data_IF_646105113771
#
_entry.id   IF_646105113771
#
_cell.length_a   1.000
_cell.length_b   1.000
_cell.length_c   1.000
_cell.angle_alpha   90.00
_cell.angle_beta   90.00
_cell.angle_gamma   90.00
#
_symmetry.space_group_name_H-M   'P 1'
#
loop_
_entity.id
_entity.type
_entity.pdbx_description
1 polymer ?
#
# COMPACT_ATOMS: atom_id res chain seq x y z
N UNK A 1 34.02 1.23 86.28
CA UNK A 1 32.97 0.57 86.41
C UNK A 1 33.19 -0.39 85.31
N UNK A 2 33.03 -1.73 85.28
CA UNK A 2 33.30 -3.02 84.91
C UNK A 2 31.28 -3.34 84.15
N UNK A 3 31.51 -3.58 83.35
CA UNK A 3 30.39 -4.53 82.39
C UNK A 3 30.23 -4.67 81.20
N UNK A 4 29.68 -5.55 80.25
CA UNK A 4 30.20 -6.99 81.10
C UNK A 4 29.58 -7.45 79.25
N UNK A 5 30.08 -7.89 78.34
CA UNK A 5 30.06 -9.40 77.13
C UNK A 5 28.57 -10.02 77.50
N UNK A 6 27.94 -9.93 76.10
CA UNK A 6 26.89 -11.08 75.77
C UNK A 6 27.28 -11.01 73.76
N UNK A 7 27.33 -12.66 73.26
CA UNK A 7 27.18 -12.85 72.66
C UNK A 7 26.16 -14.34 72.22
N UNK A 8 25.64 -14.08 71.19
CA UNK A 8 24.62 -15.16 70.84
C UNK A 8 24.01 -14.72 69.21
N UNK A 9 24.82 -15.12 68.10
CA UNK A 9 24.74 -16.40 67.14
C UNK A 9 22.62 -16.65 67.05
N UNK A 10 22.74 -16.71 65.21
CA UNK A 10 22.03 -17.49 64.46
C UNK A 10 22.35 -16.86 62.85
N UNK A 11 22.32 -17.65 62.04
CA UNK A 11 22.95 -18.67 60.96
C UNK A 11 21.63 -18.25 60.09
N UNK A 12 22.55 -18.38 59.18
CA UNK A 12 21.95 -17.99 57.49
C UNK A 12 20.57 -18.22 56.98
N UNK A 13 20.13 -17.60 56.11
CA UNK A 13 18.85 -18.69 55.43
C UNK A 13 19.04 -17.48 53.79
N UNK A 14 19.26 -18.05 52.79
CA UNK A 14 19.72 -17.51 51.59
C UNK A 14 18.06 -17.34 50.26
N UNK A 15 18.39 -15.87 49.82
CA UNK A 15 17.48 -15.85 48.98
C UNK A 15 17.87 -15.36 47.42
N UNK A 16 17.75 -16.70 46.63
CA UNK A 16 17.73 -16.88 45.22
C UNK A 16 16.85 -15.63 44.77
N UNK A 17 17.08 -14.25 44.48
CA UNK A 17 16.39 -13.79 43.43
C UNK A 17 16.40 -13.98 42.30
N UNK A 18 14.79 -15.01 41.38
CA UNK A 18 14.74 -15.38 40.80
C UNK A 18 14.34 -13.80 39.45
N UNK A 19 14.99 -13.74 38.63
CA UNK A 19 14.94 -12.36 37.89
C UNK A 19 13.66 -13.12 36.52
N UNK A 20 12.12 -12.48 37.54
CA UNK A 20 11.53 -13.06 36.43
C UNK A 20 11.44 -11.67 34.95
N UNK A 21 11.57 -12.79 33.88
CA UNK A 21 11.89 -11.89 32.69
C UNK A 21 10.05 -11.88 32.53
N UNK A 22 9.30 -11.07 32.87
CA UNK A 22 8.39 -10.93 32.76
C UNK A 22 8.60 -10.24 31.34
N UNK A 23 7.71 -11.23 30.02
CA UNK A 23 7.28 -10.57 28.75
C UNK A 23 6.99 -9.13 28.67
N UNK A 24 7.20 -8.48 27.73
CA UNK A 24 6.68 -7.30 27.00
C UNK A 24 4.95 -7.59 26.55
N UNK A 25 4.10 -7.64 27.48
CA UNK A 25 2.75 -7.50 26.65
C UNK A 25 2.69 -6.89 25.28
N UNK A 26 3.18 -6.95 24.07
CA UNK A 26 2.75 -5.90 23.19
C UNK A 26 1.95 -7.24 22.19
N UNK A 27 1.33 -8.05 22.27
CA UNK A 27 0.11 -8.14 21.57
C UNK A 27 -1.03 -6.72 21.46
N UNK A 28 -0.86 -6.07 22.35
CA UNK A 28 -1.80 -4.98 21.87
C UNK A 28 -1.64 -3.81 21.38
N UNK A 29 -0.22 -3.46 21.17
CA UNK A 29 -0.03 -2.61 20.31
C UNK A 29 -0.06 -3.27 18.85
N UNK A 30 0.61 -4.56 18.96
CA UNK A 30 0.82 -5.34 17.38
C UNK A 30 -0.96 -5.72 16.47
N UNK A 31 -1.91 -5.57 17.57
CA UNK A 31 -3.40 -5.84 17.34
C UNK A 31 -4.23 -4.73 17.26
N UNK A 32 -3.62 -3.94 17.29
CA UNK A 32 -4.37 -2.35 17.24
C UNK A 32 -3.69 -1.67 15.59
N UNK A 33 -2.34 -1.97 15.93
CA UNK A 33 -1.41 -1.17 14.67
C UNK A 33 -2.41 -2.35 13.32
N UNK A 34 -2.22 -3.45 13.18
CA UNK A 34 -2.85 -4.15 12.17
C UNK A 34 -4.46 -3.95 12.16
N UNK A 35 -5.01 -3.91 12.83
CA UNK A 35 -6.50 -2.97 12.82
C UNK A 35 -6.40 -1.54 12.04
N UNK A 36 -5.46 -1.11 12.26
CA UNK A 36 -5.04 0.35 11.67
C UNK A 36 -5.11 0.26 10.01
N UNK A 37 -3.62 -0.85 10.10
CA UNK A 37 -3.41 -0.43 8.14
C UNK A 37 -4.35 -1.72 7.30
N UNK A 38 -5.19 -2.54 8.27
CA UNK A 38 -6.25 -2.97 7.58
C UNK A 38 -7.46 -1.36 7.03
N UNK A 39 -7.47 -0.65 7.82
CA UNK A 39 -8.42 0.22 8.05
C UNK A 39 -7.98 1.30 6.88
N UNK A 40 -7.18 1.21 6.77
CA UNK A 40 -5.66 1.95 5.47
C UNK A 40 -6.11 1.70 4.17
N UNK A 41 -5.87 0.14 4.13
CA UNK A 41 -6.14 -0.52 3.11
C UNK A 41 -7.66 -0.40 2.72
N UNK A 42 -8.62 0.06 3.52
CA UNK A 42 -10.12 0.05 3.15
C UNK A 42 -9.65 1.41 2.17
N UNK A 43 -9.12 2.53 2.74
CA UNK A 43 -9.51 3.74 2.73
C UNK A 43 -8.97 4.00 1.47
N UNK A 44 -7.78 2.85 0.42
CA UNK A 44 -7.36 2.75 -0.71
C UNK A 44 -8.37 2.22 -1.58
N UNK A 45 -8.54 0.92 -1.06
CA UNK A 45 -9.04 -0.18 -2.27
C UNK A 45 -10.84 -0.13 -2.10
N UNK A 46 -11.56 0.03 -0.56
CA UNK A 46 -12.95 0.31 -0.71
C UNK A 46 -12.80 -0.83 0.42
N UNK A 47 -13.65 -0.24 1.36
CA UNK A 47 -13.77 -1.20 2.35
C UNK A 47 -14.84 -2.19 1.96
N UNK A 48 -16.48 -1.91 1.29
CA UNK A 48 -16.43 -3.49 0.61
C UNK A 48 -15.51 -4.08 -0.43
N UNK A 49 -14.93 -3.35 -1.20
CA UNK A 49 -13.69 -4.17 -2.43
C UNK A 49 -12.92 -5.34 -1.09
N UNK A 50 -12.56 -4.84 0.20
CA UNK A 50 -11.52 -5.63 0.56
C UNK A 50 -11.93 -6.47 1.64
N UNK A 51 -13.76 -6.65 1.97
CA UNK A 51 -14.35 -7.33 2.07
C UNK A 51 -14.41 -8.47 1.01
N UNK A 52 -15.13 -8.15 -0.10
CA UNK A 52 -15.18 -9.35 -0.99
C UNK A 52 -14.39 -9.97 -1.87
N UNK A 53 -13.12 -9.28 -1.52
CA UNK A 53 -11.64 -10.17 -1.67
C UNK A 53 -11.46 -11.12 -0.58
N UNK A 54 -11.52 -10.57 0.84
CA UNK A 54 -11.76 -11.63 1.78
C UNK A 54 -12.43 -12.52 1.78
N UNK A 55 -13.34 -12.44 1.11
CA UNK A 55 -14.42 -13.71 1.29
C UNK A 55 -14.12 -14.72 -0.31
N UNK A 56 -13.78 -13.89 -0.79
CA UNK A 56 -13.08 -15.05 -1.89
C UNK A 56 -11.85 -16.00 -1.65
N UNK A 57 -11.06 -15.37 -1.12
CA UNK A 57 -9.60 -16.18 -0.93
C UNK A 57 -9.71 -17.02 0.12
N UNK A 58 -10.54 -16.72 1.17
CA UNK A 58 -10.98 -18.58 1.95
C UNK A 58 -10.56 -17.83 3.51
N UNK A 59 -10.81 -18.67 4.53
CA UNK A 59 -11.08 -18.64 6.16
C UNK A 59 -9.45 -18.46 6.63
N UNK A 60 -8.80 -17.92 6.17
CA UNK A 60 -7.13 -17.56 6.56
C UNK A 60 -7.33 -15.48 7.39
N UNK A 61 -6.63 -16.00 8.39
CA UNK A 61 -6.55 -14.67 9.68
C UNK A 61 -5.31 -13.69 8.59
N UNK A 62 -6.43 -12.70 7.66
CA UNK A 62 -5.15 -11.58 6.67
C UNK A 62 -4.09 -10.32 7.57
N UNK A 63 -3.14 -10.14 7.03
CA UNK A 63 -2.26 -9.56 7.50
C UNK A 63 -2.12 -8.14 6.71
N UNK A 64 -3.06 -7.10 6.94
CA UNK A 64 -2.75 -6.08 6.22
C UNK A 64 -1.77 -5.09 6.66
N UNK A 65 -1.20 -4.24 5.52
CA UNK A 65 0.11 -3.42 5.89
C UNK A 65 -0.50 -2.44 5.14
N UNK A 66 -0.53 -0.96 5.56
CA UNK A 66 -0.54 0.34 4.81
C UNK A 66 0.32 1.32 5.69
N UNK A 67 1.49 1.83 5.02
CA UNK A 67 2.43 2.71 5.84
C UNK A 67 2.03 4.09 5.87
N UNK A 68 0.90 4.74 5.14
CA UNK A 68 0.84 6.09 5.00
C UNK A 68 -0.90 6.17 4.50
N UNK A 69 -1.68 6.99 4.93
CA UNK A 69 -3.06 7.41 4.21
C UNK A 69 -2.87 7.83 2.99
N UNK A 70 -4.61 7.67 2.39
CA UNK A 70 -4.17 8.21 0.63
C UNK A 70 -3.76 9.86 0.98
N UNK A 71 -4.45 10.55 1.92
CA UNK A 71 -3.32 12.06 1.95
C UNK A 71 -2.63 11.92 2.10
N UNK A 72 -1.36 11.27 2.99
CA UNK A 72 -0.29 11.25 3.21
C UNK A 72 0.40 11.03 2.06
N UNK A 73 -0.07 9.86 1.30
CA UNK A 73 0.89 9.71 0.06
C UNK A 73 0.68 10.44 -1.36
N UNK A 74 -0.90 11.19 -1.09
CA UNK A 74 -0.63 12.24 -2.76
C UNK A 74 0.13 13.31 -2.38
N UNK A 75 0.13 13.37 -0.90
CA UNK A 75 1.04 14.50 -0.23
C UNK A 75 2.78 14.61 -1.02
N UNK A 76 2.65 13.14 -0.63
CA UNK A 76 4.21 13.05 -1.22
C UNK A 76 4.13 13.15 -2.46
N UNK A 77 3.51 12.61 -3.35
CA UNK A 77 3.81 12.41 -5.06
C UNK A 77 3.30 13.44 -5.41
N UNK A 78 2.39 14.43 -4.80
CA UNK A 78 2.18 15.99 -5.45
C UNK A 78 3.73 16.67 -4.68
N UNK A 79 4.48 16.56 -3.86
CA UNK A 79 6.05 17.18 -3.76
C UNK A 79 7.23 16.30 -5.05
N UNK A 80 6.77 15.48 -5.22
CA UNK A 80 7.40 14.53 -6.44
C UNK A 80 6.91 15.67 -7.59
N UNK A 81 6.23 15.99 -8.05
CA UNK A 81 5.47 16.49 -9.08
C UNK A 81 6.23 18.00 -9.27
N UNK A 82 6.07 18.45 -8.33
CA UNK A 82 6.43 19.65 -8.05
C UNK A 82 8.04 20.10 -8.51
N UNK A 83 8.63 19.15 -7.92
CA UNK A 83 10.08 19.35 -7.25
C UNK A 83 10.80 18.38 -9.00
N UNK A 84 9.63 17.52 -10.00
CA UNK A 84 9.80 16.99 -11.09
C UNK A 84 11.07 18.16 -12.40
N UNK A 85 11.67 17.33 -13.18
CA UNK A 85 12.42 17.89 -14.62
C UNK A 85 12.29 16.91 -15.46
N UNK A 86 12.48 17.20 -16.64
CA UNK A 86 12.45 16.06 -17.78
C UNK A 86 13.36 15.22 -17.92
N UNK A 87 14.58 15.42 -17.09
CA UNK A 87 15.60 14.37 -16.79
C UNK A 87 15.51 13.81 -16.30
N UNK A 88 14.71 13.88 -15.45
CA UNK A 88 14.54 12.84 -14.21
C UNK A 88 13.67 11.59 -14.18
N UNK A 89 14.47 11.04 -14.27
CA UNK A 89 13.93 9.31 -14.86
C UNK A 89 13.67 8.37 -13.70
N UNK A 90 14.17 8.75 -12.48
CA UNK A 90 14.34 8.41 -10.95
C UNK A 90 12.87 8.47 -10.26
N UNK A 91 11.72 7.30 -10.32
CA UNK A 91 10.46 7.43 -9.96
C UNK A 91 10.99 6.47 -8.82
N UNK A 92 10.29 6.66 -7.29
CA UNK A 92 10.03 6.09 -6.22
C UNK A 92 8.88 4.98 -6.54
N UNK A 93 8.54 4.09 -6.04
CA UNK A 93 7.58 3.45 -6.02
C UNK A 93 6.83 3.00 -4.20
N UNK A 94 5.82 3.13 -4.01
CA UNK A 94 4.52 3.19 -3.12
C UNK A 94 4.36 1.94 -2.95
N UNK A 95 4.58 1.04 -2.09
CA UNK A 95 3.10 0.27 -1.77
C UNK A 95 2.24 0.76 -0.68
N UNK A 96 1.09 1.14 -1.27
CA UNK A 96 0.05 1.88 -0.71
C UNK A 96 -0.48 0.57 0.08
N UNK A 97 -1.36 -0.23 -0.03
CA UNK A 97 -2.09 -1.43 0.66
C UNK A 97 -1.22 -2.40 0.39
N UNK A 98 -0.93 -3.68 1.23
CA UNK A 98 -1.05 -4.96 1.17
C UNK A 98 -1.52 -6.06 2.19
N UNK A 99 -2.30 -6.94 1.17
CA UNK A 99 -3.52 -7.85 2.50
C UNK A 99 -2.22 -9.14 2.15
N UNK A 100 -1.99 -9.70 2.88
CA UNK A 100 -1.48 -11.12 3.14
C UNK A 100 -2.83 -11.75 3.75
N UNK A 101 -2.68 -12.79 2.87
CA UNK A 101 -4.02 -14.11 3.10
C UNK A 101 -3.02 -15.36 3.27
N UNK A 102 -1.92 -15.78 4.42
CA UNK A 102 -1.84 -17.01 4.71
C UNK A 102 -2.51 -18.29 4.02
N UNK A 103 -2.34 -19.12 3.70
CA UNK A 103 -2.59 -20.75 3.06
C UNK A 103 -3.41 -21.23 4.65
N UNK A 104 -4.03 -21.85 4.35
CA UNK A 104 -4.30 -22.84 6.11
C UNK A 104 -2.61 -24.24 6.13
N UNK A 105 -2.66 -24.60 5.60
CA UNK A 105 -1.27 -24.96 5.79
C UNK A 105 0.20 -24.41 5.24
N UNK A 106 -0.20 -23.54 4.76
CA UNK A 106 1.45 -23.00 5.32
C UNK A 106 2.25 -22.70 3.68
N UNK A 107 1.45 -23.59 2.81
CA UNK A 107 2.25 -23.37 1.43
C UNK A 107 1.31 -22.31 0.45
N UNK A 108 1.94 -21.70 -0.33
CA UNK A 108 0.88 -20.97 -1.27
C UNK A 108 -0.30 -19.64 -0.75
N UNK A 109 0.07 -18.82 0.06
CA UNK A 109 -0.52 -17.97 0.52
C UNK A 109 -1.22 -16.89 -0.39
N UNK A 110 -2.33 -16.37 -0.66
CA UNK A 110 -2.09 -15.01 -1.70
C UNK A 110 -1.83 -13.92 -0.86
N UNK A 111 -1.99 -12.83 -2.21
CA UNK A 111 -1.27 -11.46 -1.58
C UNK A 111 -2.12 -10.34 -2.69
N UNK A 112 -2.92 -9.53 -2.11
CA UNK A 112 -3.32 -8.19 -2.71
C UNK A 112 -2.17 -6.99 -2.84
N UNK A 113 -1.83 -6.82 -3.51
CA UNK A 113 -0.88 -5.53 -3.07
C UNK A 113 -1.16 -4.27 -4.31
N UNK A 114 -1.53 -2.73 -3.74
CA UNK A 114 -1.48 -1.59 -4.40
C UNK A 114 -0.67 -0.69 -4.58
N UNK A 115 0.13 -0.67 -5.36
CA UNK A 115 0.96 0.22 -5.84
C UNK A 115 0.78 1.26 -6.38
N UNK A 116 1.72 2.50 -6.43
CA UNK A 116 1.47 3.65 -7.33
C UNK A 116 3.30 4.52 -7.07
N UNK A 117 3.34 4.88 -8.58
CA UNK A 117 4.66 5.92 -8.74
C UNK A 117 4.27 6.58 -9.76
N UNK A 118 5.30 7.69 -10.22
CA UNK A 118 5.09 8.58 -11.20
C UNK A 118 5.86 7.25 -12.20
N UNK A 119 5.11 7.43 -13.27
CA UNK A 119 5.45 6.61 -14.41
C UNK A 119 7.04 7.39 -15.32
N UNK A 120 7.70 6.17 -15.32
CA UNK A 120 9.23 6.13 -16.42
C UNK A 120 8.22 6.75 -18.15
N UNK A 121 7.10 6.22 -18.24
CA UNK A 121 6.09 6.46 -19.85
C UNK A 121 5.68 7.33 -19.76
N UNK A 122 5.69 7.99 -20.61
CA UNK A 122 4.76 9.57 -20.87
C UNK A 122 3.51 8.97 -21.62
N UNK A 123 2.65 10.22 -21.58
CA UNK A 123 1.78 10.31 -22.59
C UNK A 123 1.86 10.08 -24.15
N UNK A 124 2.78 10.71 -24.52
CA UNK A 124 3.61 10.24 -26.28
C UNK A 124 4.18 8.35 -26.20
N UNK A 125 4.77 7.95 -24.79
CA UNK A 125 4.67 6.78 -25.11
C UNK A 125 3.48 5.68 -25.73
N UNK A 126 2.52 6.57 -25.14
CA UNK A 126 1.63 5.23 -25.49
C UNK A 126 1.11 5.17 -27.29
N UNK A 127 1.47 6.16 -27.75
CA UNK A 127 1.55 6.53 -29.03
C UNK A 127 2.63 5.13 -29.98
N UNK A 128 3.75 5.02 -28.79
CA UNK A 128 4.80 4.00 -29.52
C UNK A 128 4.41 2.24 -30.07
N UNK A 129 4.95 2.04 -30.95
CA UNK A 129 4.28 0.77 -31.26
C UNK A 129 4.71 -0.43 -29.99
N UNK A 130 5.74 -0.23 -29.38
CA UNK A 130 5.93 -1.09 -27.70
C UNK A 130 4.94 -1.27 -27.19
N UNK A 131 4.14 0.11 -26.93
CA UNK A 131 3.43 -0.17 -25.65
C UNK A 131 2.11 0.53 -26.25
N UNK A 132 1.58 0.54 -27.26
CA UNK A 132 -0.07 0.82 -28.15
C UNK A 132 -0.39 -0.99 -28.27
N UNK A 133 0.43 -2.15 -27.99
CA UNK A 133 -0.04 -3.21 -27.71
C UNK A 133 -0.24 -3.75 -26.83
N UNK A 134 0.20 -3.35 -25.66
CA UNK A 134 -0.40 -3.62 -24.11
C UNK A 134 -1.05 -2.61 -23.68
N UNK A 135 -0.88 -1.58 -23.69
CA UNK A 135 -1.76 0.01 -23.28
C UNK A 135 -3.08 0.23 -24.23
N UNK A 136 -4.03 -0.35 -23.65
CA UNK A 136 -5.18 0.77 -24.30
C UNK A 136 -5.48 1.94 -23.46
N UNK A 137 -5.95 2.73 -24.85
CA UNK A 137 -6.50 4.35 -24.23
C UNK A 137 -8.46 4.09 -23.74
N UNK A 138 -8.54 3.89 -22.80
CA UNK A 138 -9.72 3.95 -21.99
C UNK A 138 -11.06 5.04 -22.03
N UNK A 139 -10.15 6.45 -21.99
CA UNK A 139 -10.96 7.48 -22.49
C UNK A 139 -9.53 8.56 -22.39
N UNK A 140 -9.95 9.71 -22.79
CA UNK A 140 -9.12 11.10 -22.87
C UNK A 140 -7.74 11.08 -21.99
N UNK A 141 -8.05 10.37 -20.72
CA UNK A 141 -7.20 11.14 -18.94
C UNK A 141 -6.85 9.49 -18.55
N UNK A 142 -6.70 8.44 -19.51
CA UNK A 142 -6.80 7.05 -18.98
C UNK A 142 -6.11 5.95 -19.50
N UNK A 143 -5.17 5.72 -19.35
CA UNK A 143 -4.38 4.12 -20.23
C UNK A 143 -4.41 3.18 -19.08
N UNK A 144 -5.14 2.07 -19.51
CA UNK A 144 -5.16 0.74 -19.29
C UNK A 144 -4.06 -0.37 -19.64
N UNK A 145 -3.46 -1.08 -18.63
CA UNK A 145 -2.60 -2.46 -19.26
C UNK A 145 -3.54 -3.64 -18.54
N UNK A 146 -3.66 -4.45 -19.35
CA UNK A 146 -4.30 -5.67 -18.33
C UNK A 146 -2.97 -6.78 -18.55
N UNK A 147 -2.50 -7.46 -17.44
CA UNK A 147 -1.98 -8.61 -17.05
C UNK A 147 -0.59 -8.41 -18.37
N UNK A 148 0.32 -8.98 -17.35
CA UNK A 148 2.06 -8.96 -17.80
C UNK A 148 2.70 -10.00 -17.27
N UNK A 149 2.22 -10.83 -18.00
CA UNK A 149 2.73 -12.13 -17.29
C UNK A 149 2.89 -12.10 -15.29
N UNK A 150 2.40 -11.39 -14.91
CA UNK A 150 1.39 -11.81 -13.45
C UNK A 150 -0.20 -11.16 -13.47
N UNK A 151 -0.88 -11.84 -12.14
CA UNK A 151 -1.97 -11.10 -12.90
C UNK A 151 -2.08 -10.15 -12.21
N UNK A 152 -2.13 -8.79 -12.56
CA UNK A 152 -1.58 -7.80 -12.30
C UNK A 152 -2.18 -6.88 -13.58
N UNK A 153 -3.40 -5.49 -13.17
CA UNK A 153 -3.58 -4.84 -14.15
C UNK A 153 -3.04 -3.03 -13.45
N UNK A 154 -3.03 -2.49 -14.73
CA UNK A 154 -2.56 -1.42 -14.37
C UNK A 154 -3.14 0.01 -14.81
N UNK A 155 -2.90 1.15 -14.21
CA UNK A 155 -3.43 2.37 -14.55
C UNK A 155 -2.66 3.45 -15.18
N UNK A 156 -2.51 3.91 -16.11
CA UNK A 156 -1.85 5.37 -16.07
C UNK A 156 -2.52 6.50 -16.43
N UNK A 157 -2.78 7.32 -15.85
CA UNK A 157 -3.65 8.48 -15.48
C UNK A 157 -2.51 9.98 -15.82
N UNK A 158 -2.87 10.43 -16.93
CA UNK A 158 -1.89 12.08 -16.81
C UNK A 158 -2.73 12.92 -16.18
N UNK A 159 -1.64 13.32 -15.09
CA UNK A 159 -2.51 14.86 -14.06
C UNK A 159 -1.74 15.62 -13.90
N UNK A 160 -2.03 17.21 -14.03
CA UNK A 160 -1.27 17.75 -13.65
C UNK A 160 -1.35 18.17 -12.30
N UNK A 161 -0.32 18.18 -11.15
CA UNK A 161 -0.48 18.61 -9.87
C UNK A 161 -0.32 20.38 -10.14
N UNK A 162 -1.10 20.85 -9.58
CA UNK A 162 -1.12 22.00 -8.82
C UNK A 162 0.53 22.75 -8.55
N UNK A 163 1.20 23.68 -9.15
CA UNK A 163 2.83 24.45 -8.68
C UNK A 163 3.40 23.21 -9.54
N UNK A 164 3.15 21.93 -10.25
CA UNK A 164 3.94 21.50 -11.25
C UNK A 164 5.11 22.44 -11.96
N UNK A 165 6.21 22.21 -13.01
CA UNK A 165 6.49 22.32 -14.26
C UNK A 165 5.40 22.81 -14.97
N UNK A 166 5.04 23.13 -16.04
CA UNK A 166 4.60 23.10 -17.63
C UNK A 166 5.38 22.04 -18.24
N UNK A 167 4.17 20.92 -18.52
CA UNK A 167 4.99 19.75 -18.93
C UNK A 167 4.52 18.31 -18.52
N UNK A 168 4.30 18.33 -16.98
CA UNK A 168 3.97 17.49 -15.90
C UNK A 168 3.07 16.66 -16.14
N UNK A 169 1.77 16.78 -16.56
CA UNK A 169 0.59 16.29 -16.72
C UNK A 169 1.23 15.19 -17.75
N UNK A 170 1.60 15.53 -18.96
CA UNK A 170 2.02 14.42 -20.27
C UNK A 170 3.07 13.50 -19.98
N UNK A 171 4.49 14.42 -19.31
CA UNK A 171 5.57 13.61 -19.36
C UNK A 171 5.89 13.20 -18.05
N UNK A 172 4.81 12.73 -16.76
CA UNK A 172 5.13 12.19 -15.57
C UNK A 172 3.31 11.75 -15.17
N UNK A 173 3.23 10.83 -15.86
CA UNK A 173 1.65 10.67 -15.53
C UNK A 173 1.63 9.37 -14.27
N UNK A 174 0.62 9.58 -13.88
CA UNK A 174 0.84 8.98 -12.25
C UNK A 174 0.49 7.11 -12.84
N UNK A 175 0.87 6.34 -12.18
CA UNK A 175 0.92 4.94 -12.72
C UNK A 175 0.60 4.09 -11.46
N UNK A 176 -0.24 3.32 -11.52
CA UNK A 176 -1.38 2.53 -10.42
C UNK A 176 -1.57 1.28 -10.88
N UNK A 177 -0.96 0.51 -10.06
CA UNK A 177 -1.28 -1.05 -9.89
C UNK A 177 -1.95 -1.51 -9.34
N UNK A 178 -2.61 -2.74 -8.87
CA UNK A 178 -3.44 -3.67 -8.28
C UNK A 178 -2.23 -4.94 -9.05
N UNK A 179 -1.59 -5.63 -7.96
CA UNK A 179 -1.05 -6.92 -8.55
C UNK A 179 -1.42 -8.17 -7.15
N UNK A 180 -2.39 -9.31 -7.97
CA UNK A 180 -2.68 -10.25 -6.68
C UNK A 180 -2.15 -11.60 -7.41
N UNK A 181 -2.60 -12.81 -6.60
CA UNK A 181 -2.11 -14.37 -7.06
C UNK A 181 -3.73 -15.08 -7.75
N UNK A 182 -4.66 -14.55 -7.69
CA UNK A 182 -5.54 -15.39 -7.62
C UNK A 182 -7.45 -14.63 -7.71
N UNK A 183 -7.21 -13.31 -8.08
CA UNK A 183 -8.40 -12.70 -7.49
C UNK A 183 -8.58 -12.92 -9.78
N UNK A 184 -9.93 -13.15 -9.54
CA UNK A 184 -10.18 -12.77 -11.03
C UNK A 184 -10.59 -11.13 -11.58
N UNK A 185 -11.17 -11.13 -12.74
CA UNK A 185 -10.17 -9.45 -13.54
C UNK A 185 -11.35 -8.73 -13.07
N UNK A 186 -12.39 -8.77 -12.34
CA UNK A 186 -13.57 -7.87 -12.36
C UNK A 186 -13.26 -7.61 -10.91
N UNK A 187 -12.46 -8.17 -10.04
CA UNK A 187 -12.47 -7.47 -8.51
C UNK A 187 -10.89 -7.20 -8.72
N UNK A 188 -10.13 -7.53 -9.52
CA UNK A 188 -8.78 -6.66 -9.45
C UNK A 188 -9.03 -5.17 -10.13
N UNK A 189 -10.15 -5.12 -11.07
CA UNK A 189 -10.40 -3.96 -12.10
C UNK A 189 -11.24 -3.31 -10.86
N UNK A 190 -12.41 -3.45 -9.85
CA UNK A 190 -12.68 -2.79 -8.81
C UNK A 190 -12.16 -2.16 -8.01
N UNK A 191 -10.61 -2.99 -7.63
CA UNK A 191 -10.16 -2.26 -6.65
C UNK A 191 -8.98 -1.42 -7.10
N UNK A 192 -8.72 -1.64 -8.37
CA UNK A 192 -7.91 -1.09 -9.59
C UNK A 192 -8.20 0.46 -9.52
N UNK A 193 -9.72 0.48 -9.77
CA UNK A 193 -10.65 1.96 -10.31
C UNK A 193 -10.47 2.64 -8.68
N UNK A 194 -10.83 1.89 -7.88
CA UNK A 194 -11.27 2.29 -6.39
C UNK A 194 -10.13 2.74 -6.05
N UNK A 195 -8.91 2.60 -5.82
CA UNK A 195 -7.71 3.06 -5.56
C UNK A 195 -7.35 4.12 -6.39
N UNK A 196 -7.66 3.68 -7.53
CA UNK A 196 -7.27 5.26 -8.42
C UNK A 196 -8.40 6.71 -7.91
N UNK A 197 -9.54 6.39 -8.06
CA UNK A 197 -10.10 7.40 -7.44
C UNK A 197 -10.03 7.92 -6.19
N UNK A 198 -9.44 6.80 -4.84
CA UNK A 198 -9.07 7.25 -3.56
C UNK A 198 -7.85 8.18 -3.75
N UNK A 199 -6.50 7.46 -4.52
CA UNK A 199 -5.29 8.73 -4.57
C UNK A 199 -5.81 10.08 -5.50
N UNK A 200 -6.58 9.65 -6.95
CA UNK A 200 -6.83 11.26 -7.03
C UNK A 200 -7.83 12.19 -6.53
N UNK A 201 -8.74 11.36 -5.56
CA UNK A 201 -9.26 12.56 -4.90
C UNK A 201 -8.81 13.24 -4.19
N UNK A 202 -7.52 12.75 -3.58
CA UNK A 202 -6.66 13.59 -2.60
C UNK A 202 -5.56 14.49 -3.21
N UNK A 203 -5.09 13.95 -4.58
CA UNK A 203 -4.26 14.85 -5.41
C UNK A 203 -4.84 16.06 -5.80
N UNK A 204 -4.08 17.28 -5.53
CA UNK A 204 -4.46 18.51 -5.92
C UNK A 204 -3.94 18.93 -6.95
N UNK A 205 -4.40 18.17 -7.62
CA UNK A 205 -4.59 18.83 -9.14
C UNK A 205 -5.57 19.52 -10.02
N UNK A 206 -4.86 20.39 -11.33
CA UNK A 206 -5.66 21.37 -11.64
C UNK A 206 -6.94 20.75 -12.43
N UNK A 207 -7.49 19.65 -12.36
CA UNK A 207 -8.05 18.76 -13.32
C UNK A 207 -8.43 17.61 -12.62
N UNK A 208 -9.83 17.33 -12.08
CA UNK A 208 -10.17 15.48 -11.52
C UNK A 208 -10.35 14.93 -13.03
N UNK A 209 -9.33 13.96 -13.27
CA UNK A 209 -9.73 12.95 -14.37
C UNK A 209 -10.73 12.30 -14.24
N UNK A 210 -11.40 11.74 -15.19
CA UNK A 210 -13.02 10.56 -15.05
C UNK A 210 -12.08 9.43 -14.97
N UNK A 211 -12.07 8.72 -13.38
CA UNK A 211 -11.80 7.20 -14.07
C UNK A 211 -12.74 6.30 -14.33
N UNK A 212 -13.10 5.73 -15.34
CA UNK A 212 -14.41 4.79 -15.44
C UNK A 212 -14.72 3.98 -14.34
N UNK A 213 -15.99 3.70 -14.57
CA UNK A 213 -16.32 3.02 -13.04
C UNK A 213 -16.12 1.38 -13.90
N UNK A 214 -15.79 1.23 -14.91
CA UNK A 214 -15.58 0.12 -15.74
C UNK A 214 -14.18 0.37 -16.74
N UNK A 215 -13.23 -0.55 -16.91
CA UNK A 215 -12.42 -0.80 -17.48
C UNK A 215 -12.40 -1.95 -18.16
N UNK A 216 -11.78 -1.92 -19.60
CA UNK A 216 -11.93 -2.89 -20.81
C UNK A 216 -11.15 -4.16 -20.45
N UNK A 217 -11.89 -5.34 -20.12
CA UNK A 217 -11.11 -6.40 -20.08
C UNK A 217 -10.48 -7.01 -21.33
#
# INVERSE_FOLDING_TARGET
MTNRTSLAVTISAVALGAVALSGCSDDGEAKASASMDLLRCEQFLGAGNVRSVLDSIGEGDPVASARRSPTDLAGRLAREAREWTEQDLLHDSYRACRIDVPAEDGDGGQVVEATVKWSVLTVKSMSEPKHAQTWRKVNDQVFVETETGRPSMRLLVPRGVSGAPSGQKLGLPLEMEVADSGLDVDQREKLLTTFARALTGELACADTPEIPAALPG
#
